data_IF_766627267565
#
_entry.id   IF_766627267565
#
_cell.length_a   1.000
_cell.length_b   1.000
_cell.length_c   1.000
_cell.angle_alpha   90.00
_cell.angle_beta   90.00
_cell.angle_gamma   90.00
#
_symmetry.space_group_name_H-M   'P 1'
#
loop_
_entity.id
_entity.type
_entity.pdbx_description
1 polymer ?
#
# COMPACT_ATOMS: atom_id res chain seq x y z
N UNK A 1 10.57 9.92 9.00
CA UNK A 1 8.80 9.57 8.50
C UNK A 1 8.57 7.91 9.01
N UNK A 2 7.33 7.98 9.53
CA UNK A 2 6.85 6.77 9.66
C UNK A 2 7.04 5.59 8.41
N UNK A 3 7.81 4.46 9.50
CA UNK A 3 8.01 3.05 8.19
C UNK A 3 6.96 2.61 7.35
N UNK A 4 5.78 2.59 8.05
CA UNK A 4 4.54 2.24 7.11
C UNK A 4 4.47 3.14 6.16
N UNK A 5 4.00 4.23 6.19
CA UNK A 5 4.35 5.10 5.43
C UNK A 5 5.43 4.96 4.06
N UNK A 6 6.81 4.99 4.72
CA UNK A 6 7.51 5.09 3.52
C UNK A 6 7.69 3.85 2.43
N UNK A 7 6.94 2.58 3.43
CA UNK A 7 6.59 1.39 2.74
C UNK A 7 5.52 1.42 1.90
N UNK A 8 4.37 2.34 2.11
CA UNK A 8 3.48 2.35 0.80
C UNK A 8 4.18 3.28 -0.19
N UNK A 9 5.31 4.32 0.10
CA UNK A 9 5.57 4.77 -0.78
C UNK A 9 6.43 3.89 -2.48
N UNK A 10 7.00 3.49 -1.43
CA UNK A 10 8.52 2.43 -2.36
C UNK A 10 7.61 1.70 -2.95
N UNK A 11 6.69 1.04 -2.61
CA UNK A 11 5.60 0.12 -2.95
C UNK A 11 4.90 0.47 -4.14
N UNK A 12 4.07 1.62 -4.19
CA UNK A 12 3.38 2.31 -4.98
C UNK A 12 4.76 3.04 -6.48
N UNK A 13 5.98 3.02 -6.02
CA UNK A 13 6.78 3.37 -6.83
C UNK A 13 7.63 2.28 -7.96
N UNK A 14 7.30 0.73 -7.20
CA UNK A 14 8.03 -0.29 -7.57
C UNK A 14 6.65 -0.58 -8.93
N UNK A 15 5.39 -0.21 -8.53
CA UNK A 15 4.62 -0.37 -9.55
C UNK A 15 4.57 0.40 -11.34
N UNK A 16 5.41 1.44 -10.86
CA UNK A 16 5.25 2.78 -12.19
C UNK A 16 5.93 1.84 -13.47
N UNK A 17 6.76 1.17 -13.69
CA UNK A 17 6.79 -0.28 -14.07
C UNK A 17 6.02 -0.63 -15.17
N UNK A 18 4.93 -1.35 -14.35
CA UNK A 18 4.25 -2.19 -14.92
C UNK A 18 2.97 -1.67 -15.38
N UNK A 19 2.53 -0.34 -14.22
CA UNK A 19 2.21 0.45 -15.27
C UNK A 19 2.21 1.43 -16.33
N UNK A 20 3.67 1.52 -16.72
CA UNK A 20 3.88 2.06 -18.52
C UNK A 20 3.55 0.98 -19.08
N UNK A 21 4.21 -0.41 -19.08
CA UNK A 21 4.08 -1.45 -19.71
C UNK A 21 2.32 -1.90 -19.92
N UNK A 22 1.57 -1.81 -19.07
CA UNK A 22 0.18 -2.02 -19.18
C UNK A 22 -0.38 -1.17 -20.26
N UNK A 23 -0.09 0.15 -19.58
CA UNK A 23 -1.05 1.57 -20.16
C UNK A 23 -0.15 2.23 -21.88
N UNK A 24 0.88 1.71 -22.12
CA UNK A 24 1.49 2.25 -22.92
C UNK A 24 1.71 0.71 -24.26
N UNK A 25 1.93 0.15 -23.59
CA UNK A 25 2.71 -1.22 -24.33
C UNK A 25 1.55 -2.31 -24.66
N UNK A 26 0.24 -1.89 -23.85
CA UNK A 26 -0.83 -2.99 -23.71
C UNK A 26 -0.64 -4.71 -23.12
N UNK A 27 0.65 -4.55 -23.15
CA UNK A 27 1.37 -5.97 -21.87
C UNK A 27 0.75 -6.48 -21.32
N UNK A 28 -0.33 -7.62 -21.50
CA UNK A 28 -1.52 -8.14 -20.61
C UNK A 28 -0.96 -8.71 -19.22
N UNK A 29 0.59 -9.28 -19.37
CA UNK A 29 1.17 -9.84 -18.16
C UNK A 29 1.56 -9.49 -17.46
N UNK A 30 1.73 -7.32 -17.60
CA UNK A 30 2.07 -6.44 -16.27
C UNK A 30 0.81 -6.20 -15.91
N UNK A 31 -0.58 -6.15 -16.65
CA UNK A 31 -2.18 -6.12 -16.27
C UNK A 31 -2.11 -6.95 -14.93
N UNK A 32 -1.36 -8.33 -14.84
CA UNK A 32 -1.87 -9.53 -14.01
C UNK A 32 -0.84 -8.78 -13.22
N UNK A 33 0.36 -8.47 -12.88
CA UNK A 33 1.09 -8.04 -12.12
C UNK A 33 0.79 -7.10 -11.27
N UNK A 34 -0.01 -5.33 -11.93
CA UNK A 34 -0.77 -4.79 -11.37
C UNK A 34 -1.62 -5.00 -10.58
N UNK A 35 -2.44 -5.93 -10.99
CA UNK A 35 -3.61 -6.49 -10.38
C UNK A 35 -3.13 -6.91 -8.82
N UNK A 36 -2.08 -7.98 -8.98
CA UNK A 36 -1.37 -8.77 -7.72
C UNK A 36 -1.10 -7.16 -6.48
N UNK A 37 -0.23 -6.49 -7.59
CA UNK A 37 0.28 -5.34 -6.69
C UNK A 37 -0.74 -4.46 -5.94
N UNK A 38 -1.81 -4.37 -6.66
CA UNK A 38 -2.57 -3.08 -5.47
C UNK A 38 -3.77 -4.13 -5.34
N UNK A 39 -3.49 -5.17 -4.73
CA UNK A 39 -4.30 -5.70 -3.96
C UNK A 39 -3.09 -6.08 -2.92
N UNK A 40 -1.66 -5.88 -3.02
CA UNK A 40 -0.53 -6.08 -1.58
C UNK A 40 -0.55 -4.31 -1.25
N UNK A 41 -0.87 -3.55 -1.99
CA UNK A 41 -1.30 -2.17 -1.64
C UNK A 41 -2.41 -1.70 -0.55
N UNK A 42 -3.15 -2.48 -1.38
CA UNK A 42 -4.83 -2.24 -0.30
C UNK A 42 -4.17 -3.18 1.04
N UNK A 43 -3.88 -4.04 1.26
CA UNK A 43 -3.25 -4.90 2.85
C UNK A 43 -2.40 -3.91 3.09
N UNK A 44 -1.34 -2.80 2.70
CA UNK A 44 -0.49 -2.44 3.28
C UNK A 44 -1.50 -0.98 3.77
N UNK A 45 -2.06 -0.40 2.85
CA UNK A 45 -3.00 0.30 3.69
C UNK A 45 -3.94 -0.10 4.64
N UNK A 46 -4.06 -0.91 4.18
CA UNK A 46 -5.42 -1.39 5.61
C UNK A 46 -4.88 -1.64 6.91
N UNK A 47 -3.40 -2.23 6.54
CA UNK A 47 -2.55 -2.09 8.12
C UNK A 47 -2.29 -1.29 8.67
N UNK A 48 -1.67 -0.38 8.36
CA UNK A 48 -1.77 0.90 8.56
C UNK A 48 -2.91 1.81 9.20
N UNK A 49 -4.06 1.89 8.66
CA UNK A 49 -5.12 1.95 8.77
C UNK A 49 -5.31 1.50 10.68
N UNK A 50 -5.27 0.04 10.63
CA UNK A 50 -5.64 -0.95 11.95
C UNK A 50 -4.69 -0.04 12.63
N UNK A 51 -3.47 -0.44 12.92
CA UNK A 51 -2.50 0.47 13.41
C UNK A 51 -3.00 1.91 14.43
N UNK A 52 -3.32 2.97 13.48
CA UNK A 52 -3.80 4.04 13.83
C UNK A 52 -4.93 4.14 14.75
N UNK A 53 -6.03 3.03 14.33
CA UNK A 53 -7.02 2.57 15.38
C UNK A 53 -6.57 2.07 16.87
N UNK A 54 -5.49 1.43 16.44
CA UNK A 54 -5.24 0.57 17.48
C UNK A 54 -4.20 1.72 18.52
N UNK A 55 -3.71 2.22 18.00
CA UNK A 55 -2.66 3.49 18.59
C UNK A 55 -3.97 4.31 19.45
N UNK A 56 -4.66 4.88 18.71
CA UNK A 56 -6.07 6.19 19.27
C UNK A 56 -6.68 5.31 20.37
N UNK A 57 -6.71 3.96 20.48
CA UNK A 57 -7.41 3.01 21.46
C UNK A 57 -6.66 2.90 22.94
N UNK A 58 -5.27 3.05 22.37
CA UNK A 58 -4.32 2.19 23.97
C UNK A 58 -4.26 4.06 24.40
N UNK A 59 -4.23 5.07 23.35
CA UNK A 59 -4.17 6.26 24.35
C UNK A 59 -5.40 6.84 25.23
N UNK A 60 -6.73 6.45 24.69
CA UNK A 60 -7.67 6.81 24.93
C UNK A 60 -8.02 5.98 26.25
N UNK A 61 -7.52 4.55 26.63
CA UNK A 61 -7.50 3.89 28.11
C UNK A 61 -6.55 3.95 28.81
N UNK A 62 -5.26 4.70 28.74
CA UNK A 62 -4.40 4.89 29.42
C UNK A 62 -4.43 6.08 29.97
N UNK A 63 -5.55 7.21 29.19
CA UNK A 63 -6.12 9.01 29.92
C UNK A 63 -7.28 8.71 30.37
N UNK A 64 -7.84 7.07 30.62
CA UNK A 64 -9.01 6.97 31.60
C UNK A 64 -8.31 6.55 32.56
#
# INVERSE_FOLDING_TARGET
MNEKYSQLVEFVKSLEVDVAKFYEKEQAAAGTRLRKGLSELKKLAQDMRTDIQDVKTKRKTENS
#
